data_IF_384872673965
#
_entry.id   IF_384872673965
#
_cell.length_a   1.000
_cell.length_b   1.000
_cell.length_c   1.000
_cell.angle_alpha   90.00
_cell.angle_beta   90.00
_cell.angle_gamma   90.00
#
_symmetry.space_group_name_H-M   'P 1'
#
loop_
_entity.id
_entity.type
_entity.pdbx_description
1 polymer ?
#
# COMPACT_ATOMS: atom_id res chain seq x y z
N UNK A 1 -12.98 -4.33 -9.80
CA UNK A 1 -12.86 -5.39 -10.31
C UNK A 1 -11.71 -6.25 -9.84
N UNK A 2 -12.36 -6.45 -8.44
CA UNK A 2 -10.78 -7.34 -7.88
C UNK A 2 -11.09 -8.60 -8.48
N UNK A 3 -10.22 -8.91 -9.02
CA UNK A 3 -9.81 -9.95 -9.43
C UNK A 3 -9.02 -10.65 -8.74
N UNK A 4 -9.67 -11.68 -8.13
CA UNK A 4 -9.48 -12.79 -7.28
C UNK A 4 -8.87 -13.96 -8.14
N UNK A 5 -7.76 -13.84 -8.65
CA UNK A 5 -6.94 -14.76 -8.91
C UNK A 5 -6.88 -16.30 -8.24
N UNK A 6 -8.16 -16.99 -8.28
CA UNK A 6 -7.69 -18.01 -8.17
C UNK A 6 -6.94 -18.75 -8.76
N UNK A 7 -6.09 -19.45 -7.74
CA UNK A 7 -4.99 -20.60 -9.07
C UNK A 7 -5.23 -21.49 -9.01
N UNK A 8 -6.57 -21.56 -9.82
CA UNK A 8 -6.96 -22.77 -10.65
C UNK A 8 -5.80 -23.98 -11.60
N UNK A 9 -4.94 -24.50 -11.58
CA UNK A 9 -3.51 -25.28 -11.82
C UNK A 9 -4.49 -24.93 -13.35
N UNK A 10 -4.47 -24.33 -14.42
CA UNK A 10 -4.28 -24.96 -15.63
C UNK A 10 -4.21 -23.35 -16.84
N UNK A 11 -3.33 -23.10 -16.71
CA UNK A 11 -2.99 -21.92 -17.92
C UNK A 11 -1.43 -21.54 -17.99
N UNK A 12 -1.01 -22.33 -19.08
CA UNK A 12 0.37 -22.61 -19.98
C UNK A 12 1.28 -21.22 -20.28
N UNK A 13 1.99 -20.52 -19.06
CA UNK A 13 3.16 -19.36 -19.51
C UNK A 13 4.38 -20.02 -18.54
N UNK A 14 4.83 -21.13 -19.60
CA UNK A 14 5.82 -21.66 -18.53
C UNK A 14 7.51 -21.30 -18.20
N UNK A 15 7.36 -20.15 -18.16
CA UNK A 15 8.90 -19.53 -17.87
C UNK A 15 8.74 -18.45 -17.35
N UNK A 16 8.21 -17.01 -17.71
CA UNK A 16 8.78 -16.01 -17.01
C UNK A 16 8.02 -15.71 -15.52
N UNK A 17 6.67 -16.15 -15.69
CA UNK A 17 5.86 -15.98 -14.40
C UNK A 17 5.92 -16.88 -13.41
N UNK A 18 6.12 -18.09 -14.12
CA UNK A 18 7.06 -18.61 -12.67
C UNK A 18 7.74 -18.23 -11.97
N UNK A 19 9.26 -17.75 -12.74
CA UNK A 19 9.98 -17.24 -12.81
C UNK A 19 10.19 -15.95 -11.37
N UNK A 20 9.03 -14.92 -12.06
CA UNK A 20 8.36 -14.47 -11.16
C UNK A 20 8.09 -14.12 -9.84
N UNK A 21 6.75 -15.42 -10.04
CA UNK A 21 6.20 -16.16 -8.57
C UNK A 21 7.41 -17.02 -7.81
N UNK A 22 8.47 -17.46 -8.09
CA UNK A 22 9.24 -17.92 -7.81
C UNK A 22 10.28 -17.09 -6.80
N UNK A 23 10.84 -15.91 -7.48
CA UNK A 23 11.20 -15.14 -6.96
C UNK A 23 10.53 -13.98 -6.22
N UNK A 24 9.13 -13.90 -5.79
CA UNK A 24 8.46 -13.26 -5.34
C UNK A 24 8.30 -14.73 -3.68
N UNK A 25 8.17 -15.80 -4.30
CA UNK A 25 8.59 -16.79 -2.95
C UNK A 25 9.84 -16.55 -2.14
N UNK A 26 10.95 -16.39 -2.74
CA UNK A 26 12.42 -16.10 -2.14
C UNK A 26 11.91 -15.13 -1.05
N UNK A 27 11.52 -13.62 -0.94
CA UNK A 27 11.60 -12.77 -1.03
C UNK A 27 10.42 -13.03 0.88
N UNK A 28 9.89 -13.83 0.26
CA UNK A 28 8.57 -14.64 2.06
C UNK A 28 9.67 -15.22 2.39
N UNK A 29 10.78 -15.49 2.35
CA UNK A 29 11.16 -16.88 3.11
C UNK A 29 12.01 -15.65 4.27
N UNK A 30 12.46 -14.62 4.48
CA UNK A 30 12.83 -13.58 4.99
C UNK A 30 12.88 -13.18 6.52
N UNK A 31 10.98 -13.26 6.57
CA UNK A 31 10.46 -13.06 7.83
C UNK A 31 10.00 -13.51 9.06
N UNK A 32 11.15 -13.42 9.99
CA UNK A 32 10.98 -13.82 11.47
C UNK A 32 11.59 -12.75 11.84
N UNK A 33 10.85 -12.24 13.48
CA UNK A 33 10.64 -11.45 13.97
C UNK A 33 12.05 -10.74 14.20
N UNK A 34 11.31 -9.41 13.99
CA UNK A 34 12.71 -8.49 14.13
C UNK A 34 12.27 -7.48 15.63
N UNK A 35 13.11 -7.06 16.66
CA UNK A 35 12.96 -6.43 17.59
C UNK A 35 12.96 -4.87 17.08
N UNK A 36 12.37 -3.69 18.17
CA UNK A 36 12.30 -2.80 18.09
C UNK A 36 13.50 -2.12 17.79
N UNK A 37 13.88 -1.71 16.69
CA UNK A 37 15.27 -0.77 16.42
C UNK A 37 14.65 0.98 15.96
N UNK A 38 14.28 1.97 17.52
CA UNK A 38 13.66 2.97 16.89
C UNK A 38 14.45 4.40 15.92
N UNK A 39 15.65 3.64 14.86
CA UNK A 39 16.46 3.71 13.93
C UNK A 39 15.95 3.31 12.70
N UNK A 40 15.34 2.75 12.89
CA UNK A 40 14.54 1.61 11.58
C UNK A 40 14.06 2.65 10.88
N UNK A 41 14.26 2.58 9.35
CA UNK A 41 13.58 3.40 8.51
C UNK A 41 11.78 2.75 8.35
N UNK A 42 10.49 3.70 8.58
CA UNK A 42 9.17 3.22 8.24
C UNK A 42 8.65 2.62 7.02
N UNK A 43 9.20 3.43 5.93
CA UNK A 43 9.73 2.84 4.75
C UNK A 43 10.69 2.58 4.40
N UNK A 44 10.94 1.48 3.45
CA UNK A 44 12.32 0.85 3.04
C UNK A 44 11.89 1.28 1.23
N UNK A 45 13.08 1.85 0.33
CA UNK A 45 12.99 1.80 -0.92
C UNK A 45 14.34 0.76 -1.60
N UNK A 46 14.35 0.17 -2.22
CA UNK A 46 14.96 -1.18 -2.92
C UNK A 46 14.53 -0.87 -4.15
N UNK A 47 15.71 -0.60 -5.55
CA UNK A 47 16.13 -0.53 -6.94
C UNK A 47 16.64 -2.09 -7.23
N UNK A 48 15.13 -2.51 -8.44
CA UNK A 48 16.38 -4.12 -8.73
C UNK A 48 15.97 -3.81 -10.28
N UNK A 49 17.06 -3.77 -10.56
CA UNK A 49 17.09 -3.80 -12.21
C UNK A 49 15.82 -2.44 -12.12
N UNK A 50 14.72 -2.89 -13.60
CA UNK A 50 13.40 -1.78 -13.77
C UNK A 50 12.52 -1.73 -12.87
N UNK A 51 12.53 -2.43 -11.65
CA UNK A 51 11.40 -2.63 -10.60
C UNK A 51 11.99 -1.34 -9.52
N UNK A 52 11.13 -1.23 -8.84
CA UNK A 52 11.46 -0.04 -7.96
C UNK A 52 10.38 -0.48 -6.45
N UNK A 53 10.99 -1.42 -5.27
CA UNK A 53 9.93 -1.64 -4.54
C UNK A 53 9.99 -1.06 -3.23
N UNK A 54 8.95 -0.42 -2.57
CA UNK A 54 8.58 0.00 -1.59
C UNK A 54 7.84 -0.95 -0.83
N UNK A 55 8.57 -0.93 0.73
CA UNK A 55 8.13 -1.61 1.98
C UNK A 55 7.36 -0.66 3.14
N UNK A 56 6.79 -1.25 3.29
CA UNK A 56 6.19 -0.44 4.52
C UNK A 56 6.46 -1.48 5.53
N UNK A 57 7.71 -0.53 6.65
CA UNK A 57 8.22 -1.37 7.41
C UNK A 57 7.93 -0.84 9.20
N UNK A 58 7.05 -1.32 9.32
CA UNK A 58 6.44 -1.06 10.86
C UNK A 58 5.34 -2.03 11.16
N UNK A 59 5.83 -3.36 11.07
CA UNK A 59 5.02 -4.85 10.95
C UNK A 59 4.74 -5.06 12.29
N UNK A 60 5.28 -4.33 13.85
CA UNK A 60 4.52 -4.16 15.05
C UNK A 60 3.20 -3.94 15.02
N UNK A 61 3.32 -2.74 14.25
CA UNK A 61 2.01 -1.47 14.25
C UNK A 61 1.29 -1.49 13.32
N UNK A 62 1.39 -2.99 12.69
CA UNK A 62 0.94 -3.43 11.18
C UNK A 62 0.81 -2.75 10.14
N UNK A 63 2.12 -1.86 9.98
CA UNK A 63 2.27 -1.00 8.99
C UNK A 63 1.27 0.18 9.00
N UNK A 64 1.04 0.92 10.05
CA UNK A 64 0.11 2.21 9.89
C UNK A 64 0.66 3.41 9.16
N UNK A 65 -0.46 4.11 8.10
CA UNK A 65 0.02 4.82 7.97
C UNK A 65 0.13 6.41 8.66
N UNK A 66 1.35 6.00 9.14
CA UNK A 66 1.61 7.61 9.74
C UNK A 66 2.12 8.85 8.84
N UNK A 67 2.42 9.80 9.30
CA UNK A 67 2.72 11.01 9.11
C UNK A 67 4.18 11.15 7.66
N UNK A 68 5.13 10.35 8.21
CA UNK A 68 6.35 10.11 8.19
C UNK A 68 6.29 8.86 7.00
N UNK A 69 5.71 8.05 7.36
CA UNK A 69 5.16 6.94 6.18
C UNK A 69 4.71 7.98 5.32
N UNK A 70 3.72 8.23 5.05
CA UNK A 70 2.96 9.15 3.88
C UNK A 70 3.92 10.23 2.96
N UNK A 71 5.28 10.88 3.80
CA UNK A 71 6.10 12.25 3.16
C UNK A 71 7.21 11.17 2.86
N UNK A 72 7.64 9.34 3.42
CA UNK A 72 8.55 9.11 2.71
C UNK A 72 7.73 8.53 1.89
N UNK A 73 6.74 7.80 1.41
CA UNK A 73 6.31 7.13 0.24
C UNK A 73 5.56 8.23 -1.03
N UNK A 74 5.68 9.75 -0.87
CA UNK A 74 5.52 10.62 -1.81
C UNK A 74 6.84 11.19 -1.66
N UNK A 75 8.42 10.98 -1.18
CA UNK A 75 9.18 11.03 -2.03
C UNK A 75 9.91 10.47 -2.74
N UNK A 76 9.39 8.98 -2.30
CA UNK A 76 9.72 7.29 -3.61
C UNK A 76 9.06 7.79 -4.51
N UNK A 77 8.10 7.94 -4.79
CA UNK A 77 7.07 8.07 -5.71
C UNK A 77 7.19 9.40 -7.02
N UNK A 78 7.58 10.75 -6.37
CA UNK A 78 8.10 11.75 -7.10
C UNK A 78 9.15 11.08 -7.50
N UNK A 79 10.52 10.69 -6.62
CA UNK A 79 11.78 10.66 -7.31
C UNK A 79 11.44 9.65 -8.21
N UNK A 80 10.56 8.47 -8.15
CA UNK A 80 10.84 7.29 -9.39
C UNK A 80 9.77 7.44 -10.48
N UNK A 81 8.90 8.27 -9.96
CA UNK A 81 8.01 8.84 -11.56
C UNK A 81 9.15 9.60 -12.47
N UNK A 82 9.83 10.12 -11.98
CA UNK A 82 11.23 10.91 -12.76
C UNK A 82 12.14 9.93 -13.05
N UNK A 83 12.53 8.30 -13.13
CA UNK A 83 13.48 7.87 -13.12
C UNK A 83 13.38 6.93 -14.26
N UNK A 84 13.83 7.27 -15.71
CA UNK A 84 13.29 6.34 -16.51
C UNK A 84 13.80 5.40 -16.80
N UNK A 85 14.62 4.44 -15.40
CA UNK A 85 14.74 3.17 -15.51
C UNK A 85 13.87 2.42 -14.39
N UNK A 86 13.02 3.00 -13.98
CA UNK A 86 11.89 2.64 -13.15
C UNK A 86 10.45 2.75 -14.13
N UNK A 87 10.30 1.40 -14.46
CA UNK A 87 9.27 0.93 -15.12
C UNK A 87 8.40 0.42 -14.42
N UNK A 88 8.09 -0.34 -13.10
CA UNK A 88 7.19 -1.11 -12.23
C UNK A 88 7.46 -0.39 -10.98
N UNK A 89 6.74 0.05 -10.09
CA UNK A 89 6.56 0.63 -8.97
C UNK A 89 5.88 -0.79 -8.01
N UNK A 90 6.39 -1.34 -7.28
CA UNK A 90 6.13 -2.64 -6.55
C UNK A 90 5.54 -1.91 -4.71
N UNK A 91 4.69 -2.07 -4.17
CA UNK A 91 4.18 -1.54 -2.96
C UNK A 91 3.80 -2.63 -1.86
N UNK A 92 4.57 -3.58 -1.18
CA UNK A 92 4.18 -4.21 -0.28
C UNK A 92 4.63 -3.61 1.58
N UNK A 93 3.80 -4.45 2.07
CA UNK A 93 4.19 -4.45 3.59
C UNK A 93 4.92 -5.60 4.22
N UNK A 94 5.39 -5.13 5.38
CA UNK A 94 6.08 -5.64 6.30
C UNK A 94 5.63 -6.93 7.26
N UNK A 95 6.16 -8.02 7.53
CA UNK A 95 5.45 -8.92 9.03
C UNK A 95 3.92 -9.45 8.28
N UNK A 96 3.25 -9.50 9.03
CA UNK A 96 1.79 -9.78 9.34
C UNK A 96 0.95 -9.74 8.39
N UNK A 97 1.33 -8.20 7.67
CA UNK A 97 0.20 -7.42 7.24
C UNK A 97 0.68 -6.59 5.86
N UNK A 98 -0.20 -6.03 5.26
CA UNK A 98 -0.14 -4.99 4.14
C UNK A 98 -0.09 -3.71 4.86
N UNK A 99 -1.33 -3.24 5.52
CA UNK A 99 -1.11 -1.85 5.87
C UNK A 99 -2.70 -1.89 6.83
N UNK A 100 -2.57 -1.20 8.17
CA UNK A 100 -4.28 -1.48 9.13
C UNK A 100 -4.71 -0.33 8.70
N UNK A 101 -4.11 1.18 7.85
CA UNK A 101 -4.72 2.19 7.56
C UNK A 101 -4.23 3.35 7.96
N UNK A 102 -4.13 4.14 7.73
CA UNK A 102 -3.84 5.36 8.88
C UNK A 102 -3.88 5.80 10.28
N UNK A 103 -2.64 6.24 10.74
CA UNK A 103 -2.82 6.60 12.26
C UNK A 103 -3.74 7.68 12.46
N UNK A 104 -5.05 7.21 13.49
CA UNK A 104 -5.51 8.28 14.07
C UNK A 104 -5.25 9.44 15.34
N UNK A 105 -3.72 8.71 15.55
CA UNK A 105 -3.31 9.92 16.27
C UNK A 105 -2.88 10.78 15.57
N UNK A 106 -2.21 10.89 14.39
CA UNK A 106 -2.04 11.61 13.95
C UNK A 106 -3.03 12.93 13.21
N UNK A 107 -4.21 12.22 12.88
CA UNK A 107 -5.80 13.17 12.94
C UNK A 107 -5.93 13.45 14.06
N UNK A 108 -5.85 12.96 15.26
CA UNK A 108 -5.96 14.03 16.52
C UNK A 108 -5.18 14.38 17.14
N UNK A 109 -3.96 14.19 16.92
CA UNK A 109 -2.66 15.56 16.94
C UNK A 109 -3.03 16.51 16.18
N UNK A 110 -3.14 16.83 15.39
CA UNK A 110 -3.31 17.63 14.04
C UNK A 110 -4.69 18.70 14.47
N UNK A 111 -5.55 18.37 15.53
CA UNK A 111 -6.41 19.12 16.05
C UNK A 111 -6.10 20.75 17.13
N UNK A 112 -4.70 20.49 17.42
CA UNK A 112 -3.81 21.66 18.47
C UNK A 112 -4.45 23.10 17.30
N UNK A 113 -3.98 23.08 16.29
CA UNK A 113 -4.49 24.23 15.21
C UNK A 113 -5.47 23.55 13.95
N UNK A 114 -6.23 24.94 13.57
CA UNK A 114 -7.15 24.43 11.63
C UNK A 114 -5.93 24.18 11.07
N UNK A 115 -4.91 24.45 10.90
CA UNK A 115 -3.89 24.56 9.93
C UNK A 115 -3.26 23.36 9.76
N UNK A 116 -2.78 22.96 11.21
CA UNK A 116 -2.27 21.54 11.37
C UNK A 116 -3.16 20.33 10.64
N UNK A 117 -4.18 20.24 11.17
CA UNK A 117 -5.15 19.34 10.89
C UNK A 117 -5.45 19.97 9.25
N UNK A 118 -5.44 20.30 8.51
CA UNK A 118 -5.89 20.83 6.99
C UNK A 118 -4.64 20.12 6.30
N UNK A 119 -3.17 20.45 7.24
CA UNK A 119 -1.95 19.79 6.83
C UNK A 119 -1.83 18.30 6.72
N UNK A 120 -2.68 17.72 7.65
CA UNK A 120 -2.31 16.37 7.69
C UNK A 120 -3.19 15.87 6.76
N UNK A 121 -4.48 16.18 6.37
CA UNK A 121 -5.69 16.12 5.67
C UNK A 121 -4.96 15.91 3.80
N UNK A 122 -4.21 17.17 3.86
CA UNK A 122 -3.99 17.68 2.54
C UNK A 122 -2.71 16.42 1.76
N UNK A 123 -2.14 16.15 2.73
CA UNK A 123 -1.09 15.30 2.43
C UNK A 123 -1.60 13.63 2.01
N UNK A 124 -2.51 13.39 2.95
CA UNK A 124 -2.94 12.03 2.82
C UNK A 124 -3.92 12.09 1.61
N UNK A 125 -4.81 13.15 0.80
CA UNK A 125 -5.40 13.16 -0.39
C UNK A 125 -4.54 13.64 -1.41
N UNK A 126 -3.35 14.52 -1.19
CA UNK A 126 -2.47 14.10 -2.15
C UNK A 126 -1.58 13.10 -2.20
N UNK A 127 -1.31 12.47 -1.93
CA UNK A 127 -0.50 10.64 -2.00
C UNK A 127 -1.80 10.33 -2.40
N UNK A 128 -2.96 9.91 -2.02
CA UNK A 128 -4.05 8.89 -2.76
C UNK A 128 -4.54 9.44 -3.88
N UNK A 129 -3.74 10.70 -3.91
CA UNK A 129 -4.66 11.31 -5.79
C UNK A 129 -3.22 10.72 -6.53
N UNK A 130 -2.18 10.83 -6.14
CA UNK A 130 -0.89 10.75 -7.12
C UNK A 130 -0.66 9.47 -7.06
N UNK A 131 -0.73 8.43 -6.02
CA UNK A 131 -1.21 6.76 -6.57
C UNK A 131 -2.48 7.02 -7.52
N UNK A 132 -3.38 7.98 -7.52
CA UNK A 132 -4.53 7.65 -8.58
C UNK A 132 -4.20 7.75 -10.08
N UNK A 133 -3.08 8.97 -10.13
CA UNK A 133 -3.20 9.00 -11.36
C UNK A 133 -1.68 9.02 -11.88
N UNK A 134 -1.20 7.92 -11.55
CA UNK A 134 0.72 7.37 -11.45
C UNK A 134 1.09 7.45 -12.60
N UNK A 135 1.63 7.74 -13.25
CA UNK A 135 2.07 7.44 -14.34
C UNK A 135 2.80 6.24 -15.16
N UNK A 136 3.59 5.07 -14.01
CA UNK A 136 4.35 4.31 -13.86
C UNK A 136 2.85 3.35 -13.62
N UNK A 137 3.26 1.96 -13.94
CA UNK A 137 2.68 1.00 -13.30
C UNK A 137 3.04 0.49 -12.04
N UNK A 138 2.40 0.47 -11.51
CA UNK A 138 1.93 -0.02 -9.87
C UNK A 138 1.21 -1.24 -9.78
N UNK A 139 2.07 -1.78 -8.77
CA UNK A 139 1.52 -3.54 -8.08
C UNK A 139 1.41 -3.18 -7.03
N UNK A 140 -0.21 -3.71 -6.05
CA UNK A 140 0.22 -3.96 -4.90
C UNK A 140 0.13 -5.59 -4.52
N UNK A 141 1.69 -5.52 -3.30
CA UNK A 141 1.35 -7.17 -2.49
C UNK A 141 0.70 -7.02 -1.99
N UNK A 142 -0.50 -7.87 -1.74
CA UNK A 142 -1.42 -7.76 -0.78
C UNK A 142 -1.44 -9.05 0.44
N UNK A 143 -0.69 -8.85 1.78
CA UNK A 143 -1.33 -10.24 2.55
C UNK A 143 -1.97 -9.49 3.80
N UNK A 144 -2.75 -10.32 4.29
CA UNK A 144 -3.43 -9.93 5.63
C UNK A 144 -3.97 -8.79 6.02
N UNK A 145 -4.15 -8.09 6.72
CA UNK A 145 -5.06 -6.90 6.63
C UNK A 145 -4.60 -6.24 5.38
N UNK A 146 -5.61 -5.44 4.94
CA UNK A 146 -5.53 -4.46 4.30
C UNK A 146 -6.76 -3.38 4.37
N UNK A 147 -6.62 -2.50 5.26
CA UNK A 147 -8.05 -1.72 5.95
C UNK A 147 -7.66 -0.04 5.56
N UNK A 148 -8.56 0.48 5.50
CA UNK A 148 -9.08 1.75 5.37
C UNK A 148 -7.70 3.09 4.62
N UNK A 149 -6.93 3.97 5.00
CA UNK A 149 -5.69 3.87 4.92
C UNK A 149 -4.67 3.00 3.91
N UNK A 150 -4.67 1.76 4.29
CA UNK A 150 -3.86 0.53 3.28
C UNK A 150 -4.60 0.12 2.42
N UNK A 151 -6.27 0.05 2.20
CA UNK A 151 -6.67 -0.23 1.57
C UNK A 151 -6.85 0.99 0.25
N UNK A 152 -6.71 1.93 0.54
CA UNK A 152 -6.56 3.45 -0.28
C UNK A 152 -5.52 3.68 -0.96
N UNK A 153 -4.34 2.77 -0.68
CA UNK A 153 -3.12 2.85 -1.07
C UNK A 153 -3.62 1.46 -2.27
N UNK A 154 -4.06 0.64 -2.22
CA UNK A 154 -4.15 -0.40 -2.48
C UNK A 154 -5.26 -0.39 -4.04
N UNK A 155 -6.34 -0.52 -3.72
CA UNK A 155 -7.59 -0.09 -4.20
C UNK A 155 -7.26 0.98 -5.65
N UNK A 156 -7.01 1.96 -6.26
CA UNK A 156 -6.53 2.51 -7.30
C UNK A 156 -5.59 1.85 -7.79
N UNK A 157 -4.26 1.23 -7.36
CA UNK A 157 -3.18 0.59 -8.03
C UNK A 157 -3.92 -0.04 -9.17
N UNK A 158 -2.45 -0.16 -10.10
CA UNK A 158 -2.93 -0.92 -11.41
C UNK A 158 -3.46 -2.23 -11.44
N UNK A 159 -2.59 -2.68 -10.45
CA UNK A 159 -3.14 -4.17 -9.99
C UNK A 159 -2.89 -4.20 -8.59
N UNK A 160 -3.36 -5.23 -8.30
CA UNK A 160 -2.91 -5.87 -7.10
C UNK A 160 -2.97 -7.72 -6.96
N UNK A 161 -2.17 -7.81 -6.06
CA UNK A 161 -1.91 -9.60 -6.03
C UNK A 161 -2.48 -9.65 -4.97
N UNK A 162 -3.10 -10.49 -4.47
CA UNK A 162 -3.76 -10.81 -2.83
C UNK A 162 -3.43 -12.26 -2.80
N UNK A 163 -3.39 -12.80 -1.24
CA UNK A 163 -3.22 -13.77 -0.75
C UNK A 163 -4.65 -14.40 -0.07
N UNK A 164 -4.73 -15.46 -0.01
CA UNK A 164 -5.93 -15.84 0.62
C UNK A 164 -6.00 -15.49 2.32
N UNK A 165 -5.07 -15.05 3.02
CA UNK A 165 -5.16 -14.61 4.63
C UNK A 165 -5.44 -13.17 4.35
N UNK A 166 -5.96 -12.67 3.29
CA UNK A 166 -5.96 -11.06 2.84
C UNK A 166 -7.41 -10.80 3.51
N UNK A 167 -7.72 -9.22 4.06
CA UNK A 167 -8.74 -9.39 4.86
C UNK A 167 -8.77 -7.54 4.03
N UNK A 168 -10.03 -7.62 3.51
CA UNK A 168 -9.98 -6.00 3.33
C UNK A 168 -11.51 -5.76 3.45
N UNK A 169 -11.19 -3.92 4.28
CA UNK A 169 -12.47 -3.45 4.77
C UNK A 169 -11.74 -2.15 4.60
N UNK A 170 -13.02 -1.26 5.03
CA UNK A 170 -13.27 0.16 4.79
C UNK A 170 -13.99 0.76 6.50
N UNK A 171 -13.63 0.18 7.80
CA UNK A 171 -14.26 0.27 8.69
C UNK A 171 -14.12 1.51 9.45
N UNK A 172 -14.04 2.73 8.51
CA UNK A 172 -13.92 4.27 9.12
C UNK A 172 -15.80 4.15 9.59
N UNK A 173 -16.90 4.15 9.56
CA UNK A 173 -17.86 4.37 9.76
C UNK A 173 -18.30 3.83 11.19
N UNK A 174 -17.70 2.75 11.58
CA UNK A 174 -17.07 1.86 13.01
C UNK A 174 -17.11 3.19 14.51
N UNK A 175 -16.37 3.95 13.35
CA UNK A 175 -15.23 5.07 14.23
C UNK A 175 -15.87 6.51 14.18
N UNK A 176 -17.23 6.53 13.83
CA UNK A 176 -17.57 7.96 13.22
C UNK A 176 -17.25 8.51 11.87
N UNK A 177 -16.48 8.31 10.99
CA UNK A 177 -15.60 8.90 10.20
C UNK A 177 -16.50 8.24 8.83
N UNK A 178 -16.05 8.96 7.15
CA UNK A 178 -16.30 8.71 6.62
C UNK A 178 -15.20 7.65 5.54
N UNK A 179 -15.70 6.92 4.73
CA UNK A 179 -14.79 6.27 4.16
C UNK A 179 -14.33 7.28 3.16
N UNK A 180 -12.90 7.54 3.18
CA UNK A 180 -12.18 8.90 2.47
C UNK A 180 -11.30 8.13 0.87
N UNK A 181 -10.56 9.31 0.67
CA UNK A 181 -9.49 8.97 -0.09
C UNK A 181 -9.85 8.42 -1.57
N UNK A 182 -10.93 8.85 -1.78
CA UNK A 182 -11.50 8.31 -3.76
C UNK A 182 -12.27 6.42 -3.58
N UNK A 183 -12.51 6.29 -2.47
CA UNK A 183 -13.55 4.82 -2.03
C UNK A 183 -15.06 5.80 -2.14
N UNK A 184 -15.34 6.68 -2.55
CA UNK A 184 -16.55 7.58 -2.86
C UNK A 184 -16.54 7.19 -4.41
N UNK A 185 -15.52 7.87 -5.36
CA UNK A 185 -15.22 7.25 -6.83
C UNK A 185 -15.82 5.96 -6.86
N UNK A 186 -14.85 5.26 -5.96
CA UNK A 186 -14.12 3.51 -6.61
C UNK A 186 -15.81 3.27 -6.56
N UNK A 187 -16.05 3.28 -5.25
CA UNK A 187 -17.48 2.09 -4.64
C UNK A 187 -18.96 2.71 -5.38
N UNK A 188 -18.43 3.55 -6.06
CA UNK A 188 -20.30 4.09 -7.14
C UNK A 188 -19.81 3.60 -7.94
N UNK A 189 -18.62 2.87 -8.66
CA UNK A 189 -18.28 2.36 -9.87
C UNK A 189 -18.59 0.77 -9.80
N UNK A 190 -18.63 0.30 -8.74
CA UNK A 190 -18.51 -1.00 -8.57
C UNK A 190 -19.90 -1.61 -9.41
N UNK A 191 -19.72 -3.03 -9.55
CA UNK A 191 -21.11 -3.18 -10.50
C UNK A 191 -21.78 -3.80 -8.80
N UNK A 192 -23.38 -3.08 -9.52
CA UNK A 192 -24.60 -3.35 -8.40
C UNK A 192 -24.60 -5.13 -8.03
N UNK A 193 -25.36 -5.23 -7.14
CA UNK A 193 -25.51 -6.27 -6.70
C UNK A 193 -26.96 -6.97 -7.36
#
# INVERSE_FOLDING_TARGET
MVVGIKIEKSVDYSGVFLLFIFWIKLIDIQMAQVAENPNEEVVLGEEIGHVRVITLNQPRRLNVISFDVVALLAKFLEKWEKDDEAELILIKGSGRAFSAGGDLKMFYDGRTSKDSNLEVVYRMYWLCYHIHTYKKTEVALVHGISMGGGASLMAPMKFSVVTEKTVFATPEASIGFHTDCGFSYMLSRLPGI
#
